data_IF_296789070360
#
_entry.id   IF_296789070360
#
_cell.length_a   1.000
_cell.length_b   1.000
_cell.length_c   1.000
_cell.angle_alpha   90.00
_cell.angle_beta   90.00
_cell.angle_gamma   90.00
#
_symmetry.space_group_name_H-M   'P 1'
#
loop_
_entity.id
_entity.type
_entity.pdbx_description
1 polymer ?
#
# COMPACT_ATOMS: atom_id res chain seq x y z
N UNK A 1 10.62 -15.41 13.20
CA UNK A 1 10.85 -15.07 12.71
C UNK A 1 10.41 -15.27 11.91
N UNK A 2 9.98 -14.90 11.36
CA UNK A 2 9.98 -15.06 11.01
C UNK A 2 9.56 -14.92 9.68
N UNK A 3 9.16 -15.27 9.62
CA UNK A 3 9.50 -14.94 8.40
C UNK A 3 8.65 -14.28 8.12
N UNK A 4 9.17 -13.95 7.62
CA UNK A 4 8.22 -12.31 7.02
C UNK A 4 8.36 -12.52 5.24
N UNK A 5 8.85 -13.39 4.53
CA UNK A 5 8.75 -13.84 3.40
C UNK A 5 7.53 -14.82 3.09
N UNK A 6 7.05 -14.31 1.77
CA UNK A 6 5.73 -15.24 1.48
C UNK A 6 6.11 -16.29 0.82
N UNK A 7 6.06 -17.51 0.75
CA UNK A 7 6.45 -17.95 0.03
C UNK A 7 5.24 -18.75 -0.83
N UNK A 8 5.49 -18.98 -1.77
CA UNK A 8 4.42 -19.27 -2.60
C UNK A 8 4.04 -20.16 -3.01
N UNK A 9 3.07 -21.05 -3.11
CA UNK A 9 2.98 -22.52 -3.51
C UNK A 9 3.01 -22.57 -5.27
N UNK A 10 3.73 -23.67 -5.55
CA UNK A 10 4.11 -23.49 -6.43
C UNK A 10 3.08 -24.76 -7.66
N UNK A 11 1.92 -24.13 -8.48
CA UNK A 11 1.21 -25.09 -8.91
C UNK A 11 1.97 -26.15 -9.38
N UNK A 12 1.54 -27.21 -9.40
CA UNK A 12 1.90 -28.35 -9.53
C UNK A 12 3.01 -28.91 -10.43
N UNK A 13 3.91 -28.49 -9.16
CA UNK A 13 5.02 -29.41 -9.73
C UNK A 13 5.69 -29.12 -9.39
N UNK A 14 6.92 -30.18 -9.81
CA UNK A 14 8.02 -29.79 -9.47
C UNK A 14 8.84 -28.60 -10.05
N UNK A 15 9.01 -28.35 -8.76
CA UNK A 15 9.63 -26.81 -9.35
C UNK A 15 10.98 -27.02 -10.16
N UNK A 16 11.28 -25.83 -10.92
CA UNK A 16 12.49 -25.57 -11.22
C UNK A 16 13.17 -25.02 -9.70
N UNK A 17 12.65 -24.15 -9.43
CA UNK A 17 13.03 -23.91 -7.72
C UNK A 17 12.02 -23.59 -7.16
N UNK A 18 12.63 -22.53 -6.19
CA UNK A 18 11.81 -21.73 -5.73
C UNK A 18 11.20 -20.01 -5.99
N UNK A 19 10.11 -19.87 -6.40
CA UNK A 19 9.74 -18.57 -5.94
C UNK A 19 9.51 -17.80 -4.68
N UNK A 20 10.08 -16.67 -4.21
CA UNK A 20 9.96 -15.99 -2.98
C UNK A 20 9.66 -14.76 -2.87
N UNK A 21 8.45 -14.27 -2.44
CA UNK A 21 7.90 -12.75 -2.64
C UNK A 21 7.94 -12.31 -1.58
N UNK A 22 9.57 -11.46 -1.02
CA UNK A 22 9.43 -10.55 -0.11
C UNK A 22 8.40 -9.16 0.18
N UNK A 23 8.15 -8.87 1.60
CA UNK A 23 7.34 -7.87 1.55
C UNK A 23 8.03 -6.52 1.57
N UNK A 24 9.12 -6.03 1.03
CA UNK A 24 9.55 -5.51 0.56
C UNK A 24 9.15 -5.12 -0.48
N UNK A 25 9.15 -6.02 -1.92
CA UNK A 25 8.85 -5.97 -3.23
C UNK A 25 7.21 -5.73 -2.99
N UNK A 26 6.42 -6.11 -2.50
CA UNK A 26 4.77 -5.96 -1.87
C UNK A 26 4.72 -3.99 -2.06
N UNK A 27 5.56 -3.71 -0.78
CA UNK A 27 5.45 -2.01 -0.33
C UNK A 27 6.03 -1.86 -0.98
N UNK A 28 7.15 -1.84 -2.24
CA UNK A 28 7.41 -1.46 -3.48
C UNK A 28 6.18 -0.94 -4.26
N UNK A 29 5.60 -2.50 -4.70
CA UNK A 29 4.50 -1.90 -5.34
C UNK A 29 3.18 -1.17 -4.87
N UNK A 30 2.84 -1.74 -3.84
CA UNK A 30 1.64 -0.81 -3.57
C UNK A 30 2.03 0.27 -3.27
N UNK A 31 3.31 1.16 -2.89
CA UNK A 31 3.45 3.19 -2.89
C UNK A 31 3.20 3.15 -4.18
N UNK A 32 3.95 2.32 -5.21
CA UNK A 32 3.95 3.06 -6.07
C UNK A 32 2.68 3.35 -6.98
N UNK A 33 1.60 2.24 -6.62
CA UNK A 33 0.38 1.97 -6.71
C UNK A 33 -0.72 3.28 -6.39
N UNK A 34 -0.24 3.23 -4.66
CA UNK A 34 -1.10 4.38 -4.43
C UNK A 34 -0.62 5.74 -4.69
N UNK A 35 0.50 6.07 -5.00
CA UNK A 35 0.84 7.28 -4.84
C UNK A 35 0.59 7.61 -6.55
N UNK A 36 0.06 6.42 -7.30
CA UNK A 36 -0.47 7.17 -8.68
C UNK A 36 -1.80 7.44 -9.06
N UNK A 37 -2.40 7.19 -7.38
CA UNK A 37 -4.52 7.37 -7.84
C UNK A 37 -4.11 8.75 -7.71
N UNK A 38 -5.28 9.03 -8.20
CA UNK A 38 -5.89 10.43 -8.47
C UNK A 38 -6.41 11.06 -6.94
N UNK A 39 -5.76 12.02 -6.39
CA UNK A 39 -6.47 12.51 -5.37
C UNK A 39 -5.73 11.89 -3.73
N UNK A 40 -4.54 11.35 -4.00
CA UNK A 40 -3.57 11.18 -2.86
C UNK A 40 -2.87 12.17 -2.77
N UNK A 41 -2.42 12.62 -1.06
CA UNK A 41 -1.45 13.27 -1.53
C UNK A 41 -0.31 12.79 -1.10
N UNK A 42 -0.48 11.68 -0.32
CA UNK A 42 0.67 11.10 0.03
C UNK A 42 0.40 9.92 0.90
N UNK A 43 1.54 9.18 1.26
CA UNK A 43 1.72 7.89 2.13
C UNK A 43 1.62 8.73 3.77
N UNK A 44 0.99 8.11 4.38
CA UNK A 44 1.32 8.82 5.93
C UNK A 44 1.66 7.84 6.83
N UNK A 45 2.40 8.17 8.12
CA UNK A 45 2.64 7.12 9.19
C UNK A 45 1.42 6.48 9.65
N UNK A 46 1.45 4.96 10.41
CA UNK A 46 0.25 4.69 10.90
C UNK A 46 -0.12 5.31 12.05
N UNK A 47 0.10 6.02 12.67
CA UNK A 47 0.01 6.73 13.58
C UNK A 47 -0.08 8.48 13.55
N UNK A 48 -1.07 8.68 14.05
CA UNK A 48 -0.98 10.40 14.05
C UNK A 48 -0.50 10.94 14.82
N UNK A 49 0.53 12.24 15.03
CA UNK A 49 0.87 12.93 15.79
C UNK A 49 -0.16 14.09 16.12
N UNK A 50 -0.07 14.40 17.31
CA UNK A 50 -0.88 15.22 17.61
C UNK A 50 -2.04 14.97 17.16
N UNK A 51 -2.74 13.70 16.82
CA UNK A 51 -3.62 14.44 16.01
C UNK A 51 -3.87 14.52 14.50
N UNK A 52 -2.72 14.48 14.42
CA UNK A 52 -2.31 15.00 12.98
C UNK A 52 -1.59 14.14 11.99
N UNK A 53 -2.34 13.98 10.57
CA UNK A 53 -1.46 12.61 9.74
C UNK A 53 0.07 13.61 9.35
N UNK A 54 1.09 12.36 9.40
CA UNK A 54 2.32 12.72 9.33
C UNK A 54 2.74 12.04 7.98
N UNK A 55 3.13 12.95 6.94
CA UNK A 55 3.01 12.87 5.82
C UNK A 55 4.80 12.19 5.70
N UNK A 56 4.80 11.21 5.08
CA UNK A 56 6.03 9.85 4.92
C UNK A 56 7.24 10.87 3.81
N UNK A 57 8.16 10.66 3.89
CA UNK A 57 9.15 10.70 2.36
C UNK A 57 9.50 9.78 1.81
N UNK A 58 9.52 9.52 0.88
CA UNK A 58 9.28 8.76 -0.09
C UNK A 58 10.33 7.47 0.59
N UNK A 59 11.48 7.60 0.76
CA UNK A 59 12.51 6.68 1.22
C UNK A 59 12.04 6.50 2.37
N UNK A 60 10.86 6.69 3.37
CA UNK A 60 10.28 5.89 4.57
C UNK A 60 9.14 5.75 4.35
N UNK A 61 8.30 5.57 3.16
CA UNK A 61 7.10 5.25 2.87
C UNK A 61 6.60 4.05 3.24
N UNK A 62 7.62 3.18 3.40
CA UNK A 62 6.96 1.83 3.58
C UNK A 62 6.15 1.68 4.93
N UNK A 63 6.81 2.75 5.93
CA UNK A 63 5.78 2.76 7.30
C UNK A 63 4.74 2.82 7.18
N UNK A 64 4.19 3.14 5.75
CA UNK A 64 2.60 3.50 5.95
C UNK A 64 2.36 2.43 5.09
N UNK A 65 2.81 1.21 4.51
CA UNK A 65 2.26 0.48 3.88
C UNK A 65 2.68 -0.78 5.13
N UNK A 66 1.75 -1.91 5.67
CA UNK A 66 1.83 -2.68 6.27
C UNK A 66 1.57 -4.08 5.66
N UNK A 67 1.83 -5.46 5.37
CA UNK A 67 1.94 -6.46 4.48
C UNK A 67 2.15 -7.34 5.41
N UNK A 68 0.72 -7.83 5.87
CA UNK A 68 0.76 -9.28 6.29
C UNK A 68 0.14 -10.59 5.63
N UNK A 69 0.74 -11.80 5.58
CA UNK A 69 0.49 -13.14 5.02
C UNK A 69 -0.59 -13.61 6.11
N UNK A 70 -2.05 -13.84 6.35
CA UNK A 70 -2.92 -14.61 6.67
C UNK A 70 -3.17 -16.04 6.16
N UNK A 71 -3.63 -16.97 6.32
CA UNK A 71 -3.43 -18.21 5.74
C UNK A 71 -3.76 -18.39 4.14
N UNK A 72 -2.27 -18.26 3.70
CA UNK A 72 -1.64 -18.05 2.70
C UNK A 72 -1.99 -16.76 1.57
N UNK A 73 -2.40 -16.14 1.86
CA UNK A 73 -2.88 -14.21 1.33
C UNK A 73 -2.78 -13.67 2.08
N UNK A 74 -2.07 -12.66 1.08
CA UNK A 74 -1.64 -11.09 1.44
C UNK A 74 -2.43 -10.20 2.34
N UNK A 75 -2.40 -9.84 3.03
CA UNK A 75 -3.53 -8.50 3.16
C UNK A 75 -2.90 -7.30 3.54
N UNK A 76 -2.99 -6.07 2.49
CA UNK A 76 -2.07 -4.76 2.50
C UNK A 76 -2.99 -3.75 3.84
N UNK A 77 -2.14 -2.92 4.03
CA UNK A 77 -2.93 -1.99 5.06
C UNK A 77 -2.24 -0.72 3.90
N UNK A 78 -2.85 0.16 3.62
CA UNK A 78 -2.39 1.78 3.16
C UNK A 78 -2.63 2.66 4.00
N UNK A 79 -2.01 3.15 4.42
CA UNK A 79 -2.15 4.96 5.37
C UNK A 79 -1.98 5.83 4.18
N UNK A 80 -3.02 6.73 4.14
CA UNK A 80 -2.71 8.03 3.16
C UNK A 80 -3.24 9.37 3.88
N UNK A 81 -2.68 10.39 2.78
CA UNK A 81 -3.73 11.46 3.61
C UNK A 81 -4.78 11.81 1.90
N UNK A 82 -5.93 12.54 1.90
CA UNK A 82 -6.16 12.59 0.64
C UNK A 82 -6.60 13.72 0.18
N UNK A 83 -7.27 14.56 -1.33
CA UNK A 83 -7.15 15.54 -1.32
C UNK A 83 -8.62 16.18 -0.52
N UNK A 84 -8.34 17.34 0.27
CA UNK A 84 -10.14 17.73 0.72
C UNK A 84 -11.11 17.87 -0.74
N UNK A 85 -12.24 17.79 -0.46
CA UNK A 85 -12.95 18.31 -1.56
C UNK A 85 -13.42 17.34 -2.62
N UNK A 86 -12.75 15.90 -1.91
CA UNK A 86 -12.97 15.02 -3.44
C UNK A 86 -13.66 13.70 -2.44
N UNK A 87 -14.32 12.63 -3.02
CA UNK A 87 -14.71 11.73 -2.80
C UNK A 87 -13.81 10.78 -2.09
N UNK A 88 -13.94 10.82 -0.85
CA UNK A 88 -13.05 9.84 -0.48
C UNK A 88 -13.23 8.34 -0.68
N UNK A 89 -14.29 7.80 -0.85
CA UNK A 89 -14.95 6.91 -1.03
C UNK A 89 -14.36 6.19 -2.25
N UNK A 90 -14.59 6.95 -3.52
CA UNK A 90 -14.54 6.68 -4.96
C UNK A 90 -12.77 6.18 -4.88
N UNK A 91 -11.97 7.94 -4.13
CA UNK A 91 -10.44 7.17 -3.84
C UNK A 91 -10.44 5.85 -3.44
N UNK A 92 -10.71 6.10 -2.37
CA UNK A 92 -10.11 4.45 -1.01
C UNK A 92 -10.73 3.67 -2.18
N UNK A 93 -11.79 2.91 -2.89
CA UNK A 93 -11.77 2.02 -3.56
C UNK A 93 -10.44 1.86 -4.93
N UNK A 94 -10.36 3.34 -5.64
CA UNK A 94 -9.44 3.06 -6.73
C UNK A 94 -7.76 2.44 -5.90
N UNK A 95 -8.01 3.23 -5.16
CA UNK A 95 -6.54 2.25 -4.06
C UNK A 95 -6.27 1.10 -3.98
N UNK A 96 -7.62 0.61 -3.49
CA UNK A 96 -7.91 -0.72 -3.45
C UNK A 96 -7.68 -1.67 -4.43
N UNK A 97 -8.36 -0.93 -5.21
CA UNK A 97 -8.36 -1.70 -6.68
C UNK A 97 -7.05 -1.71 -7.42
N UNK A 98 -6.40 -0.71 -7.21
CA UNK A 98 -5.27 -0.44 -7.81
C UNK A 98 -3.83 -0.92 -7.30
N UNK A 99 -3.76 -1.07 -5.58
CA UNK A 99 -2.59 -2.10 -5.46
C UNK A 99 -3.27 -3.38 -5.47
N UNK A 100 -4.24 -3.81 -5.32
CA UNK A 100 -5.00 -5.37 -5.42
C UNK A 100 -3.99 -5.56 -7.04
N UNK A 101 -4.72 -4.83 -7.85
CA UNK A 101 -4.39 -5.53 -9.53
C UNK A 101 -2.90 -5.43 -9.47
N UNK A 102 -2.05 -4.12 -9.19
CA UNK A 102 -0.84 -4.24 -9.43
C UNK A 102 0.22 -5.28 -9.02
N UNK A 103 -0.30 -5.77 -7.60
CA UNK A 103 0.47 -6.72 -6.77
C UNK A 103 -0.12 -8.08 -7.65
N UNK A 104 -1.14 -8.58 -7.99
CA UNK A 104 -1.71 -9.51 -8.44
C UNK A 104 -0.75 -9.79 -9.60
N UNK A 105 -1.47 -8.90 -10.77
CA UNK A 105 -0.56 -8.66 -11.72
C UNK A 105 1.10 -8.95 -12.13
N UNK A 106 1.88 -8.22 -11.10
CA UNK A 106 3.28 -8.18 -11.10
C UNK A 106 4.10 -9.27 -10.49
N UNK A 107 3.22 -9.91 -9.28
CA UNK A 107 4.19 -11.04 -8.53
C UNK A 107 3.51 -12.11 -8.85
N UNK A 108 1.83 -11.87 -9.14
CA UNK A 108 1.21 -13.12 -9.40
C UNK A 108 0.67 -13.59 -7.91
N UNK A 109 1.07 -12.79 -7.09
CA UNK A 109 0.32 -13.60 -5.67
C UNK A 109 -1.28 -13.10 -5.42
N UNK A 110 -1.84 -14.18 -4.76
CA UNK A 110 -3.30 -13.57 -4.37
C UNK A 110 -3.24 -12.45 -3.42
N UNK A 111 -4.06 -11.50 -3.65
CA UNK A 111 -4.46 -10.40 -2.72
C UNK A 111 -5.65 -10.48 -1.69
N UNK A 112 -5.57 -11.19 -0.46
CA UNK A 112 -7.08 -11.18 0.10
C UNK A 112 -7.80 -9.74 0.33
N UNK A 113 -7.20 -9.28 0.87
CA UNK A 113 -7.64 -7.77 0.64
C UNK A 113 -6.56 -6.37 0.82
N UNK A 114 -7.20 -5.41 0.47
CA UNK A 114 -6.03 -4.37 0.40
C UNK A 114 -7.44 -2.64 1.46
N UNK A 115 -6.73 -2.32 2.71
CA UNK A 115 -7.43 -1.44 3.57
C UNK A 115 -6.67 -0.46 2.94
N UNK A 116 -7.24 0.56 3.24
CA UNK A 116 -7.44 2.02 3.12
C UNK A 116 -7.45 2.33 4.31
N UNK A 117 -6.94 3.57 4.93
CA UNK A 117 -6.66 4.03 6.12
C UNK A 117 -6.19 5.70 5.95
N UNK A 118 -7.46 6.31 6.14
CA UNK A 118 -7.49 7.85 5.71
C UNK A 118 -6.82 8.44 7.14
N UNK A 119 -5.81 8.63 7.34
CA UNK A 119 -5.29 9.78 7.96
C UNK A 119 -5.33 10.71 7.99
N UNK A 120 -5.55 11.78 7.12
CA UNK A 120 -5.60 13.23 6.92
C UNK A 120 -6.81 13.79 5.58
N UNK A 121 -7.00 14.98 5.58
CA UNK A 121 -7.41 15.36 4.31
C UNK A 121 -6.15 16.74 4.25
N UNK A 122 -6.29 17.21 3.08
CA UNK A 122 -5.26 18.16 3.10
C UNK A 122 -5.91 18.63 1.62
N UNK A 123 -4.77 20.07 1.15
CA UNK A 123 -5.01 20.53 -0.14
C UNK A 123 -3.74 19.59 -0.82
N UNK A 124 -4.54 19.91 -2.64
CA UNK A 124 -3.76 18.84 -3.30
C UNK A 124 -2.04 19.06 -3.28
N UNK A 125 -1.43 18.74 -3.93
CA UNK A 125 -0.05 18.71 -4.22
C UNK A 125 0.31 20.40 -4.78
N UNK A 126 -0.32 20.77 -4.08
CA UNK A 126 -0.16 22.44 -4.22
C UNK A 126 1.52 22.63 -3.76
N UNK A 127 1.88 23.99 -4.27
CA UNK A 127 3.62 23.79 -4.09
C UNK A 127 2.89 24.72 -2.51
N UNK A 128 3.95 24.41 -2.05
CA UNK A 128 3.52 24.53 0.31
C UNK A 128 3.46 25.94 -0.50
N UNK A 129 3.86 27.15 0.11
CA UNK A 129 3.85 28.36 -0.66
C UNK A 129 3.29 28.38 0.96
N UNK A 130 3.30 28.53 1.12
CA UNK A 130 2.92 28.93 1.83
C UNK A 130 2.88 28.76 2.65
N UNK A 131 2.68 28.83 3.07
CA UNK A 131 2.79 28.85 3.38
C UNK A 131 3.09 28.76 4.42
#
# INVERSE_FOLDING_TARGET
MSKTSAILPQHGSRPLGKIEVLPNAIHTIAKQATSECYGVIGITAPRLHNGQAVLLEPEHSNQGIQVRVVNEQIVVEVYVALEYGLRMSEIAHNIMSSVKFSIEKMLGVPVAQVNVNVQGLGHGPTPPSKK
#
